data_IF_855067000792
#
_entry.id   IF_855067000792
#
_cell.length_a   1.000
_cell.length_b   1.000
_cell.length_c   1.000
_cell.angle_alpha   90.00
_cell.angle_beta   90.00
_cell.angle_gamma   90.00
#
_symmetry.space_group_name_H-M   'P 1'
#
loop_
_entity.id
_entity.type
_entity.pdbx_description
1 polymer ?
#
# COMPACT_ATOMS: atom_id res chain seq x y z
N UNK A 1 10.36 -29.43 -31.86
CA UNK A 1 9.62 -30.99 -30.94
C UNK A 1 9.18 -29.83 -30.01
N UNK A 2 7.69 -29.91 -30.15
CA UNK A 2 7.19 -29.30 -28.87
C UNK A 2 6.98 -30.55 -27.67
N UNK A 3 7.74 -30.20 -26.82
CA UNK A 3 7.31 -30.85 -25.77
C UNK A 3 6.39 -30.39 -24.82
N UNK A 4 4.91 -31.26 -23.90
CA UNK A 4 4.19 -30.57 -23.57
C UNK A 4 4.66 -30.90 -22.23
N UNK A 5 4.40 -29.50 -21.28
CA UNK A 5 4.89 -29.74 -19.77
C UNK A 5 3.41 -29.86 -18.99
N UNK A 6 2.82 -31.23 -18.64
CA UNK A 6 2.07 -32.09 -17.38
C UNK A 6 2.00 -31.06 -16.62
N UNK A 7 1.43 -30.30 -15.85
CA UNK A 7 1.30 -29.18 -14.77
C UNK A 7 0.99 -30.32 -13.45
N UNK A 8 1.63 -30.66 -12.67
CA UNK A 8 0.88 -31.63 -11.73
C UNK A 8 0.79 -30.39 -10.30
N UNK A 9 -0.89 -30.09 -10.41
CA UNK A 9 -1.07 -29.20 -9.39
C UNK A 9 -1.31 -30.15 -7.70
N UNK A 10 -0.47 -29.83 -6.87
CA UNK A 10 -1.00 -30.13 -5.70
C UNK A 10 -1.77 -29.15 -4.59
N UNK A 11 -3.46 -29.40 -4.60
CA UNK A 11 -4.22 -28.30 -4.42
C UNK A 11 -4.30 -28.63 -2.76
N UNK A 12 -3.85 -27.58 -1.79
CA UNK A 12 -4.48 -27.79 -0.58
C UNK A 12 -5.80 -27.00 0.06
N UNK A 13 -6.60 -27.54 -0.29
CA UNK A 13 -7.90 -27.03 0.38
C UNK A 13 -7.88 -26.88 1.89
N UNK A 14 -7.82 -25.28 1.71
CA UNK A 14 -8.28 -24.80 3.37
C UNK A 14 -9.39 -24.18 3.54
N UNK A 15 -10.50 -24.87 4.29
CA UNK A 15 -11.84 -24.51 4.23
C UNK A 15 -12.05 -23.37 5.48
N UNK A 16 -12.67 -22.56 5.29
CA UNK A 16 -12.84 -21.14 6.10
C UNK A 16 -14.45 -21.26 6.34
N UNK A 17 -14.82 -21.85 6.88
CA UNK A 17 -16.56 -21.30 7.13
C UNK A 17 -16.74 -20.13 8.50
N UNK A 18 -16.67 -19.08 7.94
CA UNK A 18 -16.85 -18.12 9.50
C UNK A 18 -18.51 -17.86 9.54
N UNK A 19 -18.60 -18.27 10.24
CA UNK A 19 -20.28 -17.85 11.06
C UNK A 19 -19.91 -16.92 12.57
N UNK A 20 -21.11 -15.77 11.64
CA UNK A 20 -20.71 -14.49 12.99
C UNK A 20 -20.96 -14.69 14.39
N UNK A 21 -20.24 -14.51 14.84
CA UNK A 21 -21.11 -14.66 16.14
C UNK A 21 -20.51 -13.12 16.88
N UNK A 22 -21.37 -12.52 17.56
CA UNK A 22 -21.33 -11.23 18.41
C UNK A 22 -20.35 -10.81 19.23
N UNK A 23 -19.84 -10.53 19.78
CA UNK A 23 -18.91 -9.97 21.01
C UNK A 23 -19.36 -8.80 21.98
N UNK A 24 -20.09 -9.05 22.77
CA UNK A 24 -20.74 -8.07 23.61
C UNK A 24 -18.93 -7.75 25.01
N UNK A 25 -19.02 -6.18 25.55
CA UNK A 25 -17.94 -6.09 26.18
C UNK A 25 -18.10 -6.41 27.66
N UNK A 26 -17.25 -6.78 28.62
CA UNK A 26 -17.89 -6.73 29.77
C UNK A 26 -16.29 -6.95 30.77
N UNK A 27 -15.95 -5.92 31.07
CA UNK A 27 -15.62 -5.75 32.76
C UNK A 27 -14.36 -5.36 32.94
N UNK A 28 -13.53 -3.70 33.24
CA UNK A 28 -12.91 -3.49 34.31
C UNK A 28 -12.23 -4.20 35.60
N UNK A 29 -11.42 -4.58 35.66
CA UNK A 29 -10.84 -5.46 36.90
C UNK A 29 -9.80 -4.10 37.25
N UNK A 30 -10.04 -3.11 38.53
CA UNK A 30 -9.30 -2.64 38.98
C UNK A 30 -8.81 -2.89 40.43
N UNK A 31 -7.45 -3.36 40.29
CA UNK A 31 -6.69 -4.16 41.49
C UNK A 31 -5.65 -2.54 42.10
N UNK A 32 -6.43 -2.17 42.95
CA UNK A 32 -5.78 -1.15 43.88
C UNK A 32 -4.33 -1.83 44.74
N UNK A 33 -3.12 -1.52 44.91
CA UNK A 33 -2.04 -2.48 45.29
C UNK A 33 -1.56 -0.81 46.42
N UNK A 34 -1.74 -1.18 47.29
CA UNK A 34 -1.36 -0.20 48.80
C UNK A 34 0.07 -0.40 49.00
N UNK A 35 0.99 0.29 49.23
CA UNK A 35 2.40 0.01 49.62
C UNK A 35 2.89 1.20 50.78
N UNK A 36 2.61 0.98 51.88
CA UNK A 36 3.27 1.27 53.33
C UNK A 36 4.10 1.45 53.20
N UNK A 37 4.67 2.70 54.09
CA UNK A 37 6.30 3.23 54.59
C UNK A 37 6.34 4.26 56.07
N UNK A 38 6.50 3.84 57.20
CA UNK A 38 6.46 4.77 57.85
C UNK A 38 8.43 5.46 58.08
N UNK A 39 8.24 6.94 58.70
CA UNK A 39 8.86 8.34 58.56
C UNK A 39 10.58 8.03 58.72
N UNK A 40 11.44 9.21 58.20
CA UNK A 40 12.79 9.52 58.44
C UNK A 40 12.85 11.26 58.41
N UNK A 41 12.70 11.78 59.20
CA UNK A 41 13.27 13.71 59.08
C UNK A 41 14.49 13.66 58.09
N UNK A 42 14.65 14.55 57.50
CA UNK A 42 15.91 15.57 57.07
C UNK A 42 15.14 16.92 56.61
N UNK A 43 15.58 17.91 57.48
CA UNK A 43 15.21 19.59 56.95
C UNK A 43 16.65 19.58 55.49
N UNK A 44 16.61 20.08 54.49
CA UNK A 44 17.27 21.25 54.01
C UNK A 44 16.65 22.57 53.42
N UNK A 45 17.22 23.18 53.08
CA UNK A 45 16.83 24.51 52.67
C UNK A 45 17.54 24.70 51.05
N UNK A 46 16.56 24.62 50.02
CA UNK A 46 17.10 24.76 48.47
C UNK A 46 15.69 26.01 47.75
N UNK A 47 16.68 27.02 47.23
CA UNK A 47 15.73 28.11 46.84
C UNK A 47 15.22 27.20 45.13
N UNK A 48 14.05 27.87 45.53
CA UNK A 48 13.05 27.39 44.32
C UNK A 48 13.56 28.41 42.75
N UNK A 49 13.86 27.83 42.34
CA UNK A 49 13.85 28.35 40.51
C UNK A 49 12.65 28.61 39.81
N UNK A 50 12.20 29.01 39.02
CA UNK A 50 10.94 28.82 38.10
C UNK A 50 10.94 28.41 37.26
N UNK A 51 10.85 26.39 37.14
CA UNK A 51 10.97 26.04 35.85
C UNK A 51 9.66 26.36 34.98
N UNK A 52 9.82 27.26 34.11
CA UNK A 52 8.35 27.71 33.32
C UNK A 52 8.24 26.09 32.52
N UNK A 53 7.45 25.65 32.96
CA UNK A 53 6.59 24.41 32.19
C UNK A 53 6.31 24.98 31.39
N UNK A 54 6.92 24.91 29.80
CA UNK A 54 6.16 25.07 28.06
C UNK A 54 6.18 23.33 28.14
N UNK A 55 4.51 23.03 28.90
CA UNK A 55 3.66 21.78 28.79
C UNK A 55 3.02 22.18 27.03
N UNK A 56 4.26 22.13 26.07
CA UNK A 56 4.05 22.44 24.38
C UNK A 56 2.54 20.93 24.35
N UNK A 57 1.32 21.16 24.45
CA UNK A 57 0.65 20.16 24.12
C UNK A 57 1.23 19.51 23.11
N UNK A 58 1.68 18.43 22.48
CA UNK A 58 2.01 17.55 21.63
C UNK A 58 0.33 17.54 20.80
N UNK A 59 0.14 17.56 19.63
CA UNK A 59 -1.15 17.74 18.56
C UNK A 59 -1.14 16.15 18.53
N UNK A 60 -2.01 15.88 19.16
CA UNK A 60 -1.87 14.14 18.75
C UNK A 60 -3.10 14.02 17.55
N UNK A 61 -2.89 15.24 16.77
CA UNK A 61 -3.26 14.98 15.00
C UNK A 61 -2.55 13.97 14.25
N UNK A 62 -3.20 13.01 13.68
CA UNK A 62 -2.52 12.23 12.66
C UNK A 62 -1.66 13.34 11.75
N UNK A 63 -0.83 12.77 11.54
CA UNK A 63 -0.03 13.38 10.38
C UNK A 63 -0.82 13.42 8.75
N UNK A 64 -0.69 14.05 8.08
CA UNK A 64 -1.54 14.20 6.52
C UNK A 64 -1.32 15.12 5.46
N UNK A 65 -1.48 14.03 4.10
CA UNK A 65 -0.53 14.66 2.82
C UNK A 65 -2.40 14.74 1.93
N UNK A 66 -2.94 16.10 1.88
CA UNK A 66 -3.32 15.84 0.48
C UNK A 66 -3.44 16.93 -0.31
N UNK A 67 -3.95 17.01 -1.32
CA UNK A 67 -4.29 18.49 -2.54
C UNK A 67 -5.45 18.87 -3.01
N UNK A 68 -5.48 19.85 -3.16
CA UNK A 68 -7.06 20.56 -3.64
C UNK A 68 -7.46 20.15 -4.85
N UNK A 69 -6.63 19.36 -5.90
CA UNK A 69 -7.15 19.07 -7.19
C UNK A 69 -7.20 17.58 -7.19
N UNK A 70 -7.00 16.75 -6.36
CA UNK A 70 -7.11 15.15 -6.22
C UNK A 70 -7.43 14.92 -5.04
N UNK A 71 -8.33 13.56 -4.96
CA UNK A 71 -8.58 12.87 -3.38
C UNK A 71 -7.64 11.73 -3.54
N UNK A 72 -7.28 10.87 -3.00
CA UNK A 72 -6.48 9.96 -2.25
C UNK A 72 -7.54 8.84 -3.49
N UNK A 73 -6.57 7.92 -4.03
CA UNK A 73 -6.85 7.10 -5.10
C UNK A 73 -7.63 7.68 -6.38
N UNK A 74 -7.39 8.82 -6.37
CA UNK A 74 -8.19 9.73 -7.75
C UNK A 74 -7.22 9.79 -8.97
N UNK A 75 -8.06 10.00 -9.77
CA UNK A 75 -6.83 10.28 -11.43
C UNK A 75 -6.10 11.33 -10.81
N UNK A 76 -5.02 11.23 -11.73
CA UNK A 76 -3.93 12.45 -11.86
C UNK A 76 -4.42 13.18 -12.51
N UNK A 77 -4.88 14.50 -12.88
CA UNK A 77 -4.89 15.33 -13.13
C UNK A 77 -4.01 15.32 -14.50
N UNK A 78 -4.47 15.67 -16.29
CA UNK A 78 -3.51 16.05 -17.40
C UNK A 78 -2.23 16.52 -17.25
N UNK A 79 -2.57 17.98 -16.34
CA UNK A 79 -1.92 19.07 -16.14
C UNK A 79 -0.33 18.97 -15.62
N UNK A 80 -0.62 17.26 -14.80
CA UNK A 80 0.16 17.54 -13.92
C UNK A 80 1.01 15.78 -14.30
N UNK A 81 0.65 15.17 -15.71
CA UNK A 81 1.42 14.49 -16.86
C UNK A 81 2.42 15.25 -17.83
N UNK A 82 2.89 14.30 -18.83
CA UNK A 82 3.84 14.69 -19.61
C UNK A 82 2.88 15.14 -20.94
N UNK A 83 1.64 14.43 -20.68
CA UNK A 83 0.68 14.78 -21.86
C UNK A 83 -0.23 16.37 -21.78
N UNK A 84 -0.02 17.28 -20.70
CA UNK A 84 -0.60 18.09 -20.45
C UNK A 84 0.87 19.35 -20.27
N UNK A 85 0.46 19.99 -19.02
CA UNK A 85 1.51 21.67 -18.73
C UNK A 85 3.11 21.12 -18.25
N UNK A 86 2.92 19.62 -17.17
CA UNK A 86 4.03 18.90 -16.83
C UNK A 86 4.44 19.54 -15.50
N UNK A 87 3.13 20.20 -14.93
CA UNK A 87 3.12 20.87 -13.53
C UNK A 87 3.41 20.09 -12.66
N UNK A 88 3.74 20.30 -11.30
CA UNK A 88 4.03 19.80 -9.99
C UNK A 88 2.65 19.91 -9.29
N UNK A 89 1.82 18.31 -8.69
CA UNK A 89 0.62 18.39 -8.14
C UNK A 89 0.71 19.63 -6.83
N UNK A 90 -0.24 20.54 -6.51
CA UNK A 90 -0.12 21.35 -5.29
C UNK A 90 -0.40 20.29 -4.27
N UNK A 91 0.58 20.39 -3.38
CA UNK A 91 0.10 19.54 -1.63
C UNK A 91 -0.05 20.21 -0.85
N UNK A 92 -0.61 19.64 0.09
CA UNK A 92 -0.69 20.27 1.59
C UNK A 92 -0.92 19.19 2.60
N UNK A 93 0.30 19.55 3.88
CA UNK A 93 0.11 18.59 4.57
C UNK A 93 0.03 19.47 6.50
N UNK A 94 -0.69 18.64 7.06
CA UNK A 94 -0.92 19.18 8.37
C UNK A 94 -0.54 17.99 9.53
N UNK A 95 -0.73 18.11 10.93
CA UNK A 95 -0.34 17.58 11.80
C UNK A 95 0.59 16.72 12.02
N UNK A 96 2.28 17.65 11.48
CA UNK A 96 3.36 17.56 11.62
C UNK A 96 3.87 17.31 13.41
N UNK A 97 4.64 16.06 13.24
CA UNK A 97 5.09 16.56 14.82
C UNK A 97 5.86 17.67 15.46
N UNK A 98 5.24 18.36 16.99
CA UNK A 98 5.99 19.49 17.09
C UNK A 98 7.44 19.65 16.83
N UNK A 99 7.98 18.79 16.75
CA UNK A 99 9.56 18.53 16.85
C UNK A 99 10.50 18.63 15.44
N UNK A 100 9.37 18.67 14.51
CA UNK A 100 9.71 18.90 13.02
C UNK A 100 10.87 19.57 12.70
N UNK A 101 11.92 19.20 12.43
CA UNK A 101 12.79 20.64 12.01
C UNK A 101 12.85 20.91 9.82
N UNK A 102 12.55 19.83 9.69
CA UNK A 102 12.49 19.88 8.00
C UNK A 102 11.66 18.90 7.30
N UNK A 103 10.87 19.04 6.36
CA UNK A 103 10.63 17.82 5.40
C UNK A 103 11.17 17.32 4.42
N UNK A 104 10.83 16.70 3.79
CA UNK A 104 11.03 15.43 2.53
C UNK A 104 9.89 15.36 1.88
N UNK A 105 9.87 15.37 0.54
CA UNK A 105 8.77 15.05 -0.27
C UNK A 105 9.29 13.90 -1.93
N UNK A 106 8.90 12.99 -1.63
CA UNK A 106 9.14 11.35 -2.75
C UNK A 106 7.57 11.34 -3.39
N UNK A 107 7.47 11.38 -5.06
CA UNK A 107 6.79 10.97 -5.41
C UNK A 107 7.53 9.79 -6.42
N UNK A 108 6.48 8.52 -6.12
CA UNK A 108 7.09 7.30 -6.89
C UNK A 108 6.47 6.28 -7.33
N UNK A 109 6.72 5.71 -8.00
CA UNK A 109 5.81 4.35 -8.80
C UNK A 109 6.86 2.82 -8.34
N UNK A 110 6.07 1.92 -7.58
CA UNK A 110 6.61 0.38 -7.15
C UNK A 110 5.63 -0.73 -8.96
N UNK A 111 6.35 -0.46 -9.99
CA UNK A 111 5.29 -1.41 -11.10
C UNK A 111 5.74 -3.05 -10.70
N UNK A 112 6.69 -3.19 -9.89
CA UNK A 112 6.97 -4.83 -9.14
C UNK A 112 8.07 -4.42 -8.42
N UNK A 113 8.33 -5.59 -7.16
CA UNK A 113 9.68 -5.95 -6.98
C UNK A 113 10.90 -5.16 -7.25
N UNK A 114 11.78 -4.93 -6.61
CA UNK A 114 13.39 -3.93 -7.08
C UNK A 114 12.96 -3.73 -8.43
N UNK A 115 11.87 -2.74 -8.74
CA UNK A 115 11.46 -1.84 -9.95
C UNK A 115 10.93 -0.92 -9.34
N UNK A 116 11.31 0.40 -9.45
CA UNK A 116 10.98 1.56 -8.51
C UNK A 116 11.37 3.00 -9.27
N UNK A 117 10.43 3.68 -10.21
CA UNK A 117 10.41 5.03 -10.60
C UNK A 117 10.19 5.60 -9.53
N UNK A 118 11.24 6.87 -9.14
CA UNK A 118 10.90 8.35 -9.06
C UNK A 118 11.25 9.47 -9.92
N UNK A 119 10.09 10.44 -9.14
CA UNK A 119 9.60 11.49 -10.27
C UNK A 119 10.16 12.35 -9.62
N UNK A 120 9.63 12.21 -8.42
CA UNK A 120 10.05 13.90 -7.58
C UNK A 120 10.87 13.35 -6.17
N UNK A 121 12.04 14.27 -5.93
CA UNK A 121 12.53 14.40 -4.47
C UNK A 121 12.62 15.45 -4.00
N UNK A 122 12.61 16.26 -3.31
CA UNK A 122 12.60 17.07 -2.54
C UNK A 122 12.77 17.38 -1.46
N UNK A 123 13.90 17.69 -0.56
CA UNK A 123 14.36 17.81 0.53
C UNK A 123 15.00 18.67 1.26
N UNK A 124 14.80 19.17 2.20
CA UNK A 124 15.41 20.67 3.17
C UNK A 124 14.63 21.35 2.81
N UNK A 125 12.95 20.92 2.97
CA UNK A 125 11.69 22.03 2.83
C UNK A 125 12.14 22.59 4.35
N UNK A 126 11.59 23.83 4.71
CA UNK A 126 11.59 24.28 6.16
C UNK A 126 10.31 23.62 6.90
N UNK A 127 10.99 23.68 8.07
CA UNK A 127 9.22 23.15 9.09
C UNK A 127 8.22 24.26 9.50
N UNK A 128 8.26 25.83 8.77
CA UNK A 128 7.13 26.19 8.83
C UNK A 128 6.08 26.10 7.36
N UNK A 129 7.12 25.33 6.62
CA UNK A 129 5.69 25.26 5.25
C UNK A 129 5.11 23.77 5.46
N UNK A 130 3.93 23.75 5.20
CA UNK A 130 2.78 22.93 5.46
C UNK A 130 2.26 22.71 4.18
N UNK A 131 2.64 23.09 2.97
CA UNK A 131 2.32 22.88 1.37
C UNK A 131 2.67 23.92 0.06
N UNK A 132 3.07 22.63 -0.49
CA UNK A 132 3.43 23.35 -2.05
C UNK A 132 2.57 23.82 -2.92
N UNK A 133 2.46 25.02 -3.33
CA UNK A 133 1.71 25.67 -4.62
C UNK A 133 2.03 25.01 -5.64
N UNK A 134 1.36 24.85 -6.83
CA UNK A 134 1.45 24.35 -8.34
C UNK A 134 2.55 25.20 -8.35
N UNK A 135 3.60 24.42 -9.04
CA UNK A 135 4.92 24.69 -9.37
C UNK A 135 5.94 25.89 -8.74
N UNK A 136 5.66 25.48 -7.42
CA UNK A 136 6.64 25.88 -6.38
C UNK A 136 7.96 25.73 -6.54
N UNK A 137 8.48 26.53 -6.84
CA UNK A 137 10.23 26.31 -6.39
C UNK A 137 11.44 27.44 -5.39
N UNK A 138 12.08 26.52 -5.11
CA UNK A 138 13.19 27.48 -4.01
C UNK A 138 13.11 26.93 -2.68
N UNK A 139 12.10 26.35 -2.23
CA UNK A 139 11.35 25.97 -0.91
C UNK A 139 11.84 24.56 -0.81
N UNK A 140 12.93 24.20 -1.21
CA UNK A 140 13.67 23.15 -0.43
C UNK A 140 14.69 22.79 -1.87
N UNK A 141 15.45 21.96 -1.58
CA UNK A 141 16.68 21.17 -2.50
C UNK A 141 16.03 19.91 -3.75
N UNK A 142 16.55 20.05 -4.74
CA UNK A 142 16.10 18.87 -5.83
C UNK A 142 17.06 17.60 -5.71
N UNK A 143 16.23 17.00 -5.20
CA UNK A 143 17.39 15.68 -5.72
C UNK A 143 16.62 14.74 -6.74
N UNK A 144 17.55 13.66 -7.72
CA UNK A 144 17.41 13.32 -8.79
C UNK A 144 16.47 12.47 -9.06
N UNK A 145 15.91 12.42 -10.59
CA UNK A 145 14.42 11.64 -10.62
C UNK A 145 15.16 10.58 -11.45
N UNK A 146 14.60 9.36 -11.73
CA UNK A 146 14.71 8.28 -12.12
C UNK A 146 14.84 7.89 -13.48
N UNK A 147 13.86 9.12 -14.33
CA UNK A 147 13.06 9.17 -15.63
C UNK A 147 14.65 9.43 -16.47
N UNK A 148 15.21 10.91 -16.18
CA UNK A 148 16.32 11.32 -17.01
C UNK A 148 17.89 11.95 -16.17
N UNK A 149 17.38 11.23 -14.75
CA UNK A 149 18.68 11.32 -13.65
C UNK A 149 18.94 12.62 -13.51
N UNK A 150 17.96 13.74 -13.89
CA UNK A 150 18.31 15.10 -13.46
C UNK A 150 17.29 15.70 -11.94
N UNK A 151 18.13 16.88 -11.63
CA UNK A 151 17.29 17.31 -9.90
C UNK A 151 16.15 18.32 -10.56
N UNK A 152 14.96 17.64 -10.83
CA UNK A 152 14.14 17.94 -11.32
C UNK A 152 12.32 17.31 -11.02
N UNK A 153 11.72 17.55 -11.08
CA UNK A 153 10.36 16.91 -11.08
C UNK A 153 10.26 16.49 -12.31
N UNK A 154 10.44 15.03 -12.50
CA UNK A 154 10.01 14.21 -14.05
C UNK A 154 8.37 13.92 -13.82
N UNK A 155 7.65 14.42 -14.90
CA UNK A 155 6.08 14.61 -14.65
C UNK A 155 5.59 12.84 -15.27
N UNK A 156 4.78 12.45 -14.67
CA UNK A 156 4.16 10.68 -14.98
C UNK A 156 4.19 10.64 -16.97
N UNK A 157 4.66 9.83 -17.49
CA UNK A 157 4.13 9.51 -18.76
C UNK A 157 4.70 7.89 -18.91
N UNK A 158 3.17 7.37 -19.09
CA UNK A 158 3.09 6.30 -19.12
C UNK A 158 3.30 5.87 -20.26
N UNK A 159 3.94 4.85 -20.84
CA UNK A 159 4.46 4.39 -22.27
C UNK A 159 3.66 3.24 -22.62
N UNK A 160 2.97 2.98 -22.03
CA UNK A 160 1.97 1.40 -21.93
C UNK A 160 0.61 1.46 -21.41
N UNK A 161 -0.40 0.75 -22.04
CA UNK A 161 -1.72 0.64 -21.13
C UNK A 161 -2.13 0.52 -20.17
N UNK A 162 -3.08 0.84 -19.35
CA UNK A 162 -2.95 0.16 -17.54
C UNK A 162 -2.72 1.12 -16.87
N UNK A 163 -3.44 1.43 -15.84
CA UNK A 163 -3.42 2.37 -14.67
C UNK A 163 -1.99 2.06 -13.69
N UNK A 164 -1.69 3.00 -13.55
CA UNK A 164 -0.45 3.45 -12.61
C UNK A 164 -0.58 3.74 -11.15
N UNK A 165 -0.37 3.85 -10.15
CA UNK A 165 -0.49 4.14 -8.93
C UNK A 165 0.75 4.98 -8.49
N UNK A 166 0.41 6.03 -8.57
CA UNK A 166 1.97 7.23 -8.29
C UNK A 166 1.61 7.32 -6.90
N UNK A 167 2.20 7.41 -6.09
CA UNK A 167 2.31 7.93 -4.23
C UNK A 167 3.16 8.99 -4.28
N UNK A 168 2.76 10.06 -3.62
CA UNK A 168 3.73 10.97 -3.03
C UNK A 168 3.41 10.87 -1.43
N UNK A 169 4.48 10.93 -0.87
CA UNK A 169 4.88 10.69 0.74
C UNK A 169 5.55 12.08 1.26
N UNK A 170 5.30 12.54 2.70
CA UNK A 170 5.83 13.42 2.79
C UNK A 170 6.57 13.10 4.17
N UNK A 171 7.48 13.63 4.71
CA UNK A 171 7.98 13.08 5.73
C UNK A 171 8.47 14.12 6.61
N UNK A 172 8.12 14.05 7.68
CA UNK A 172 8.55 14.96 8.97
C UNK A 172 9.53 14.44 9.48
N UNK A 173 10.59 15.26 9.53
CA UNK A 173 12.30 15.17 10.17
C UNK A 173 12.45 15.88 11.23
N UNK A 174 12.86 15.33 12.14
CA UNK A 174 13.61 15.53 13.34
C UNK A 174 14.77 16.76 13.07
N UNK A 175 15.44 16.50 12.21
CA UNK A 175 16.92 17.39 11.74
C UNK A 175 16.50 17.81 10.16
N UNK A 176 17.46 18.39 9.39
CA UNK A 176 17.70 18.27 8.26
C UNK A 176 18.67 17.14 7.53
N UNK A 177 18.68 16.35 6.36
CA UNK A 177 19.02 15.62 6.15
C UNK A 177 20.47 15.27 5.74
N UNK A 178 21.34 14.68 6.16
CA UNK A 178 22.37 14.97 5.59
C UNK A 178 23.36 13.98 4.54
N UNK A 179 23.88 13.90 3.59
CA UNK A 179 24.28 13.20 2.42
C UNK A 179 25.85 13.39 2.22
N UNK A 180 26.75 12.18 1.59
CA UNK A 180 27.76 12.31 1.10
C UNK A 180 27.85 12.52 -0.30
N UNK A 181 27.11 12.80 -0.95
CA UNK A 181 26.52 13.03 -2.72
C UNK A 181 26.13 14.29 -2.81
N UNK A 182 26.55 15.08 -3.72
CA UNK A 182 26.16 16.64 -4.09
C UNK A 182 24.61 16.30 -4.51
N UNK A 183 23.88 16.93 -4.60
CA UNK A 183 22.61 17.22 -4.58
C UNK A 183 21.37 16.68 -5.85
N UNK A 184 22.96 16.75 -6.61
CA UNK A 184 21.89 16.24 -8.33
C UNK A 184 21.96 14.57 -8.23
N UNK A 185 22.46 14.21 -7.23
CA UNK A 185 22.76 13.36 -7.53
C UNK A 185 22.36 11.86 -5.79
N UNK A 186 21.67 13.01 -4.89
CA UNK A 186 20.65 12.49 -3.93
C UNK A 186 19.35 12.01 -4.62
N UNK A 187 19.05 10.22 -4.97
CA UNK A 187 18.21 9.18 -5.63
C UNK A 187 16.72 9.30 -4.21
N UNK A 188 16.13 8.67 -4.65
CA UNK A 188 15.04 8.04 -3.72
C UNK A 188 16.05 7.40 -2.40
N UNK A 189 16.77 6.37 -2.92
CA UNK A 189 17.33 5.67 -2.08
C UNK A 189 18.13 6.47 -1.08
N UNK A 190 19.14 7.17 -1.51
CA UNK A 190 19.97 7.63 -0.86
C UNK A 190 19.15 9.16 0.19
N UNK A 191 18.21 9.75 -0.33
CA UNK A 191 17.22 10.52 0.53
C UNK A 191 16.41 9.42 1.90
N UNK A 192 16.12 8.23 1.27
CA UNK A 192 15.33 7.52 2.37
C UNK A 192 16.61 6.99 3.26
N UNK A 193 17.56 6.65 3.32
CA UNK A 193 18.75 6.07 4.03
C UNK A 193 18.98 6.83 4.62
N UNK A 194 19.25 8.41 4.56
CA UNK A 194 19.27 9.13 5.25
C UNK A 194 18.42 9.86 6.26
N UNK A 195 17.13 9.83 5.60
CA UNK A 195 16.16 10.22 6.68
C UNK A 195 15.80 9.10 7.87
N UNK A 196 15.75 7.81 7.92
CA UNK A 196 15.27 6.67 8.11
C UNK A 196 15.50 6.57 9.74
N UNK A 197 16.26 7.25 10.54
CA UNK A 197 16.83 7.27 11.82
C UNK A 197 16.29 8.87 12.36
N UNK A 198 15.72 9.75 11.44
CA UNK A 198 15.10 11.10 11.64
C UNK A 198 13.76 11.10 11.39
N UNK A 199 13.52 10.44 10.80
CA UNK A 199 11.73 10.43 10.28
C UNK A 199 10.86 10.22 11.80
N UNK A 200 9.96 11.23 11.42
CA UNK A 200 9.22 11.30 13.11
C UNK A 200 7.57 10.85 12.53
N UNK A 201 7.36 10.92 11.43
CA UNK A 201 5.99 11.00 10.69
C UNK A 201 6.10 10.89 9.32
N UNK A 202 5.21 10.29 8.59
CA UNK A 202 5.11 10.38 6.98
C UNK A 202 3.67 10.22 7.13
N UNK A 203 3.12 10.58 5.80
CA UNK A 203 1.62 10.19 5.53
C UNK A 203 1.78 10.54 3.81
N UNK A 204 1.28 9.93 3.38
CA UNK A 204 0.98 9.40 1.57
C UNK A 204 -0.38 10.26 0.96
N UNK A 205 -0.23 10.23 -0.22
CA UNK A 205 -1.49 11.10 -1.09
C UNK A 205 -1.39 9.52 -2.63
N UNK A 206 -2.23 9.05 -2.47
CA UNK A 206 -1.95 8.23 -3.88
C UNK A 206 -2.77 8.37 -4.62
N UNK A 207 -2.42 8.36 -5.66
CA UNK A 207 -3.06 8.60 -7.47
C UNK A 207 -2.94 7.89 -8.20
N UNK A 208 -4.09 7.65 -9.10
CA UNK A 208 -3.94 6.89 -10.20
C UNK A 208 -3.79 8.20 -11.98
N UNK A 209 -2.68 7.16 -12.64
CA UNK A 209 -2.84 7.75 -14.36
C UNK A 209 -2.49 6.57 -15.77
N UNK A 210 -4.04 6.49 -16.09
CA UNK A 210 -3.55 6.04 -17.18
C UNK A 210 -3.94 6.79 -18.18
N UNK A 211 -2.79 6.22 -19.20
CA UNK A 211 -2.89 6.81 -20.52
C UNK A 211 -3.79 5.88 -21.46
N UNK A 212 -5.20 6.84 -22.10
CA UNK A 212 -5.84 6.32 -22.62
C UNK A 212 -4.64 5.85 -24.55
N UNK A 213 -5.08 5.10 -24.11
CA UNK A 213 -4.48 4.53 -25.40
C UNK A 213 -5.10 5.17 -26.77
N UNK A 214 -4.82 5.77 -27.63
CA UNK A 214 -5.24 6.22 -29.57
C UNK A 214 -5.94 4.91 -29.28
N UNK A 215 -7.45 5.48 -29.35
CA UNK A 215 -8.55 4.17 -29.62
C UNK A 215 -8.43 4.02 -31.13
N UNK A 216 -8.19 2.67 -31.75
CA UNK A 216 -8.48 2.21 -32.72
C UNK A 216 -9.24 1.34 -33.18
N UNK A 217 -10.54 2.20 -33.86
CA UNK A 217 -11.56 1.37 -34.58
C UNK A 217 -11.75 0.12 -34.10
N UNK A 218 -13.02 -0.14 -33.10
CA UNK A 218 -13.46 -1.17 -33.48
C UNK A 218 -15.14 -0.64 -34.30
N UNK A 219 -15.47 -1.52 -34.95
CA UNK A 219 -16.63 -1.45 -36.19
C UNK A 219 -17.77 -1.64 -35.16
N UNK A 220 -19.07 -0.99 -35.17
CA UNK A 220 -20.45 -0.96 -34.19
C UNK A 220 -20.54 -2.95 -34.21
N UNK A 221 -21.08 -3.59 -33.28
CA UNK A 221 -21.65 -4.92 -33.62
C UNK A 221 -22.65 -4.93 -34.23
N UNK A 222 -22.66 -5.75 -35.70
CA UNK A 222 -24.11 -6.10 -36.61
C UNK A 222 -24.93 -6.75 -36.00
N UNK A 223 -25.79 -6.20 -35.72
CA UNK A 223 -27.72 -6.87 -35.61
C UNK A 223 -27.47 -8.05 -36.65
N UNK A 224 -28.05 -9.29 -36.10
CA UNK A 224 -27.84 -10.54 -36.47
C UNK A 224 -29.11 -11.80 -35.88
N UNK A 225 -30.40 -11.60 -36.33
CA UNK A 225 -31.57 -12.61 -35.83
C UNK A 225 -31.02 -13.95 -35.26
N UNK A 226 -31.87 -14.36 -34.14
CA UNK A 226 -32.13 -15.70 -33.76
C UNK A 226 -32.83 -16.72 -34.87
N UNK A 227 -32.84 -18.12 -34.54
CA UNK A 227 -33.97 -18.63 -33.86
C UNK A 227 -33.78 -19.49 -33.00
N UNK A 228 -34.65 -19.99 -31.89
CA UNK A 228 -35.53 -21.18 -31.36
C UNK A 228 -35.25 -22.50 -31.71
N UNK A 229 -35.67 -23.58 -31.01
CA UNK A 229 -35.06 -24.00 -29.54
C UNK A 229 -35.33 -25.41 -29.56
N UNK A 230 -34.90 -25.89 -28.01
CA UNK A 230 -35.34 -27.10 -28.11
C UNK A 230 -34.96 -27.74 -26.32
N UNK A 231 -36.50 -28.29 -25.58
CA UNK A 231 -36.44 -28.09 -24.38
C UNK A 231 -35.50 -29.29 -23.98
N UNK A 232 -35.13 -29.78 -22.49
CA UNK A 232 -34.96 -30.27 -21.06
C UNK A 232 -35.38 -31.55 -21.04
N UNK A 233 -35.35 -32.22 -19.68
CA UNK A 233 -35.47 -31.74 -18.55
C UNK A 233 -34.12 -32.01 -17.60
N UNK A 234 -34.18 -30.74 -16.59
CA UNK A 234 -35.14 -30.93 -15.09
C UNK A 234 -34.60 -32.18 -14.84
N UNK A 235 -33.42 -32.04 -13.43
CA UNK A 235 -32.87 -32.41 -12.89
C UNK A 235 -33.16 -31.59 -11.16
N UNK A 236 -33.16 -31.56 -10.43
CA UNK A 236 -34.52 -31.45 -9.03
C UNK A 236 -33.35 -29.70 -8.50
N UNK A 237 -33.96 -29.15 -8.11
CA UNK A 237 -33.21 -27.61 -7.11
C UNK A 237 -32.87 -28.63 -5.49
N UNK A 238 -32.02 -27.97 -5.03
CA UNK A 238 -31.72 -27.80 -3.75
C UNK A 238 -31.97 -26.31 -3.76
N UNK A 239 -32.68 -25.47 -2.97
CA UNK A 239 -33.15 -24.04 -2.98
C UNK A 239 -32.84 -24.14 -1.43
N UNK A 240 -31.37 -22.99 -1.12
CA UNK A 240 -31.75 -22.39 0.35
C UNK A 240 -31.21 -20.73 0.01
N UNK A 241 -31.96 -20.18 -0.32
CA UNK A 241 -32.48 -18.63 -0.36
C UNK A 241 -32.32 -18.15 1.05
N UNK A 242 -30.93 -17.47 1.12
CA UNK A 242 -30.84 -16.74 2.24
C UNK A 242 -30.70 -15.61 1.88
N UNK A 243 -31.77 -14.57 1.59
CA UNK A 243 -31.73 -13.05 1.10
C UNK A 243 -30.28 -12.63 2.39
N UNK A 244 -29.45 -12.53 1.74
CA UNK A 244 -28.25 -11.86 2.50
C UNK A 244 -27.35 -10.84 1.83
N UNK A 245 -27.69 -9.53 2.51
CA UNK A 245 -27.25 -8.61 2.54
C UNK A 245 -25.82 -8.59 1.66
N UNK A 246 -25.43 -8.27 0.47
CA UNK A 246 -24.31 -8.39 -0.10
C UNK A 246 -23.52 -7.00 0.43
N UNK A 247 -22.31 -6.97 1.32
CA UNK A 247 -21.05 -5.95 1.77
C UNK A 247 -20.03 -6.10 0.94
N UNK A 248 -19.65 -5.28 1.13
CA UNK A 248 -17.79 -4.64 0.31
C UNK A 248 -17.41 -5.47 1.34
N UNK A 249 -16.23 -6.27 1.00
CA UNK A 249 -14.87 -6.64 1.72
C UNK A 249 -13.52 -5.74 1.30
N UNK A 250 -12.94 -5.71 2.02
CA UNK A 250 -11.69 -5.57 1.27
C UNK A 250 -10.31 -6.70 2.12
N UNK A 251 -9.64 -7.67 1.22
CA UNK A 251 -8.80 -8.50 0.99
C UNK A 251 -7.38 -8.13 1.01
N UNK A 252 -6.18 -7.82 1.69
CA UNK A 252 -5.38 -7.40 1.85
C UNK A 252 -4.50 -9.36 1.98
N UNK A 253 -3.07 -9.30 1.46
CA UNK A 253 -2.62 -10.29 1.19
C UNK A 253 -1.27 -10.22 0.50
N UNK A 254 -0.52 -11.07 1.70
CA UNK A 254 0.93 -11.02 1.03
C UNK A 254 1.04 -12.62 1.11
N UNK A 255 2.35 -12.62 0.23
CA UNK A 255 2.69 -14.12 -0.86
C UNK A 255 4.04 -13.70 -0.76
N UNK A 256 4.97 -15.32 -0.65
CA UNK A 256 6.00 -15.29 -1.09
C UNK A 256 5.70 -15.31 -2.50
N UNK A 257 6.24 -15.27 -3.25
CA UNK A 257 6.28 -15.17 -5.29
C UNK A 257 4.74 -15.20 -5.26
N UNK A 258 4.01 -16.00 -5.20
CA UNK A 258 2.41 -16.10 -5.74
C UNK A 258 0.87 -16.70 -5.21
N UNK A 259 0.33 -15.75 -5.53
CA UNK A 259 -1.28 -16.20 -4.75
C UNK A 259 -1.88 -16.07 -6.16
N UNK A 260 -3.18 -16.54 -6.09
CA UNK A 260 -4.67 -16.40 -6.47
C UNK A 260 -5.95 -16.33 -5.52
N UNK A 261 -6.42 -15.23 -5.09
CA UNK A 261 -8.15 -15.56 -3.96
C UNK A 261 -9.00 -15.38 -5.12
N UNK A 262 -10.00 -16.64 -4.50
CA UNK A 262 -11.47 -16.56 -5.24
C UNK A 262 -12.47 -17.06 -4.46
N UNK A 263 -13.43 -15.91 -5.05
CA UNK A 263 -14.87 -16.09 -4.23
C UNK A 263 -15.17 -17.85 -4.72
N UNK A 264 -15.72 -18.54 -3.99
CA UNK A 264 -16.82 -19.99 -4.24
C UNK A 264 -15.53 -19.81 -6.02
N UNK A 265 -15.95 -19.92 -6.56
CA UNK A 265 -15.13 -19.78 -8.44
C UNK A 265 -14.46 -19.22 -8.55
N UNK A 266 -14.63 -18.16 -8.47
CA UNK A 266 -14.58 -16.55 -9.07
C UNK A 266 -13.51 -16.13 -8.90
N UNK A 267 -12.74 -15.77 -9.70
CA UNK A 267 -11.45 -15.25 -9.84
C UNK A 267 -11.79 -13.67 -8.76
N UNK A 268 -10.84 -13.45 -7.70
CA UNK A 268 -11.16 -12.09 -7.15
C UNK A 268 -9.87 -11.27 -7.42
N UNK A 269 -9.22 -11.53 -6.98
CA UNK A 269 -7.32 -11.10 -7.38
C UNK A 269 -6.40 -12.13 -7.94
N UNK A 270 -5.61 -12.28 -8.67
CA UNK A 270 -4.47 -12.82 -8.88
C UNK A 270 -3.41 -11.89 -9.24
N UNK A 271 -2.12 -12.15 -8.34
CA UNK A 271 -0.87 -11.91 -8.30
C UNK A 271 -0.29 -11.48 -9.32
N UNK A 272 -0.10 -10.24 -8.96
CA UNK A 272 0.44 -9.44 -10.50
C UNK A 272 1.72 -9.58 -10.67
N UNK A 273 2.44 -10.12 -9.68
CA UNK A 273 3.98 -10.90 -9.80
C UNK A 273 4.12 -11.89 -10.45
N UNK A 274 4.43 -12.66 -11.64
CA UNK A 274 4.50 -14.04 -12.01
C UNK A 274 5.53 -15.07 -10.67
N UNK A 275 4.16 -16.11 -10.69
CA UNK A 275 5.50 -17.22 -9.96
C UNK A 275 6.74 -17.49 -10.40
N UNK A 276 7.20 -16.97 -11.65
CA UNK A 276 8.65 -17.37 -11.87
C UNK A 276 9.50 -16.40 -11.41
N UNK A 277 9.15 -15.49 -10.56
CA UNK A 277 9.84 -14.42 -10.32
C UNK A 277 11.18 -14.62 -8.82
N UNK A 278 12.52 -14.82 -8.96
CA UNK A 278 12.64 -14.65 -7.75
C UNK A 278 13.03 -14.06 -6.41
N UNK A 279 12.51 -14.37 -5.47
CA UNK A 279 13.00 -13.71 -4.30
C UNK A 279 11.60 -12.51 -4.14
N UNK A 280 10.51 -12.92 -4.54
CA UNK A 280 9.48 -11.76 -4.40
C UNK A 280 8.30 -12.05 -3.14
N UNK A 281 8.64 -11.19 -2.65
CA UNK A 281 7.04 -10.48 -1.46
C UNK A 281 6.80 -10.05 -1.99
N UNK A 282 4.87 -10.11 -2.42
CA UNK A 282 4.68 -9.69 -3.35
C UNK A 282 3.07 -9.56 -2.30
N UNK A 283 2.35 -8.11 -2.32
CA UNK A 283 1.06 -7.70 -1.61
C UNK A 283 0.53 -7.36 -2.37
N UNK A 284 -1.46 -8.00 -2.68
CA UNK A 284 -2.38 -7.51 -2.94
C UNK A 284 -3.30 -6.84 -2.44
N UNK A 285 -4.01 -5.90 -2.83
CA UNK A 285 -5.46 -5.19 -2.09
C UNK A 285 -6.49 -5.27 -3.03
N UNK A 286 -7.45 -6.13 -2.68
CA UNK A 286 -8.77 -6.27 -3.67
C UNK A 286 -10.12 -5.87 -2.77
N UNK A 287 -10.77 -5.43 -3.08
CA UNK A 287 -12.38 -5.09 -3.22
C UNK A 287 -13.20 -5.82 -3.61
N UNK A 288 -14.29 -6.69 -2.87
CA UNK A 288 -15.29 -7.30 -3.18
C UNK A 288 -16.52 -7.59 -3.00
N UNK A 289 -17.56 -7.46 -3.45
CA UNK A 289 -19.18 -7.69 -2.63
C UNK A 289 -19.19 -8.96 -2.42
N UNK A 290 -19.33 -9.49 -1.45
CA UNK A 290 -19.96 -11.00 -0.70
C UNK A 290 -21.21 -11.06 0.07
N UNK A 291 -21.88 -11.90 0.64
CA UNK A 291 -22.67 -12.11 1.46
C UNK A 291 -21.64 -13.46 2.24
N UNK A 292 -22.88 -12.80 3.72
CA UNK A 292 -22.44 -14.45 4.73
C UNK A 292 -23.29 -15.36 4.24
N UNK A 293 -23.08 -16.84 4.64
CA UNK A 293 -21.40 -17.04 4.71
C UNK A 293 -20.46 -16.97 3.39
N UNK A 294 -19.90 -16.63 3.35
CA UNK A 294 -18.58 -16.15 1.93
C UNK A 294 -18.03 -17.52 2.34
N UNK A 295 -16.75 -18.07 1.10
CA UNK A 295 -16.02 -18.76 1.02
C UNK A 295 -15.05 -18.38 -0.11
N UNK A 296 -13.62 -18.46 0.26
CA UNK A 296 -12.33 -17.94 0.08
C UNK A 296 -11.78 -18.76 -0.10
N UNK A 297 -11.30 -19.01 -1.63
CA UNK A 297 -10.07 -20.18 -1.99
C UNK A 297 -9.10 -19.44 -2.25
N UNK A 298 -8.36 -20.14 -1.76
CA UNK A 298 -6.50 -19.26 -2.50
C UNK A 298 -5.70 -20.64 -2.80
N UNK A 299 -4.98 -20.25 -3.46
CA UNK A 299 -3.66 -20.58 -4.49
C UNK A 299 -2.48 -20.51 -4.50
N UNK A 300 -1.61 -21.03 -3.79
CA UNK A 300 -0.37 -20.46 -2.97
C UNK A 300 0.48 -21.02 -4.30
N UNK A 301 1.66 -20.27 -4.33
CA UNK A 301 2.70 -21.26 -4.98
C UNK A 301 3.89 -20.47 -4.83
N UNK A 302 4.97 -21.48 -4.56
CA UNK A 302 6.48 -20.85 -3.77
C UNK A 302 7.21 -20.76 -5.14
N UNK A 303 7.97 -20.23 -5.43
CA UNK A 303 9.18 -20.00 -6.63
C UNK A 303 10.07 -21.52 -6.37
N UNK A 304 10.83 -22.13 -7.42
CA UNK A 304 11.47 -22.86 -7.71
C UNK A 304 11.92 -23.60 -9.10
N UNK A 305 13.69 -22.97 -9.02
CA UNK A 305 14.52 -22.72 -9.87
C UNK A 305 14.31 -23.55 -11.10
N UNK A 306 13.96 -25.25 -10.53
CA UNK A 306 13.79 -26.44 -11.55
C UNK A 306 12.64 -27.25 -10.67
N UNK A 307 11.95 -28.11 -11.59
CA UNK A 307 11.46 -29.42 -10.73
C UNK A 307 11.87 -29.89 -9.30
N UNK A 308 13.27 -29.66 -9.10
CA UNK A 308 13.55 -30.52 -7.67
C UNK A 308 13.18 -29.92 -6.27
N UNK A 309 12.58 -28.90 -6.38
CA UNK A 309 11.50 -28.42 -5.73
C UNK A 309 12.89 -26.87 -5.13
N UNK A 310 13.58 -27.07 -5.36
CA UNK A 310 15.24 -26.28 -5.28
C UNK A 310 15.06 -24.91 -5.75
N UNK A 311 15.76 -23.73 -4.87
CA UNK A 311 16.10 -22.29 -5.42
C UNK A 311 17.30 -22.54 -5.57
N UNK A 312 17.73 -21.30 -5.68
CA UNK A 312 19.59 -21.23 -5.53
C UNK A 312 20.44 -21.73 -6.24
N UNK A 313 20.18 -22.51 -6.81
CA UNK A 313 20.71 -23.81 -7.17
C UNK A 313 22.25 -23.47 -7.89
N UNK A 314 23.01 -24.29 -6.93
CA UNK A 314 25.04 -23.76 -7.02
C UNK A 314 25.24 -22.74 -6.39
N UNK A 315 24.64 -22.31 -6.03
CA UNK A 315 24.69 -21.25 -5.21
C UNK A 315 24.71 -21.89 -3.27
N UNK A 316 25.81 -21.57 -2.65
CA UNK A 316 25.92 -21.14 -1.58
C UNK A 316 24.26 -20.58 -0.06
N UNK A 317 23.54 -19.92 -0.79
CA UNK A 317 22.61 -20.11 -0.80
C UNK A 317 21.06 -21.36 -1.02
N UNK A 318 21.80 -22.15 -1.13
CA UNK A 318 20.58 -23.14 -2.10
C UNK A 318 19.43 -23.73 -1.32
N UNK A 319 18.49 -23.53 -1.38
CA UNK A 319 17.36 -23.92 -0.64
C UNK A 319 16.40 -24.44 -1.21
N UNK A 320 15.26 -25.48 -0.40
CA UNK A 320 13.90 -25.35 -0.79
C UNK A 320 13.03 -24.25 -0.53
N UNK A 321 12.01 -23.95 -1.03
CA UNK A 321 11.42 -23.07 -1.35
C UNK A 321 10.79 -22.90 0.25
N UNK A 322 10.87 -21.80 1.12
CA UNK A 322 10.53 -21.67 2.23
C UNK A 322 8.96 -20.69 2.31
N UNK A 323 8.32 -21.01 1.06
CA UNK A 323 7.36 -20.05 0.95
C UNK A 323 6.17 -19.10 2.50
N UNK A 324 5.57 -18.23 2.01
CA UNK A 324 4.69 -17.83 3.15
C UNK A 324 3.80 -17.20 2.57
N UNK A 325 2.83 -16.87 3.71
CA UNK A 325 1.15 -16.14 3.08
C UNK A 325 1.00 -15.33 4.13
N UNK A 326 0.16 -14.33 4.19
CA UNK A 326 0.07 -13.84 5.33
C UNK A 326 -1.58 -13.00 4.88
N UNK A 327 -2.92 -13.17 5.28
CA UNK A 327 -3.76 -12.16 4.62
C UNK A 327 -4.65 -11.67 6.12
N UNK A 328 -5.59 -10.25 5.56
CA UNK A 328 -6.16 -10.06 6.62
C UNK A 328 -7.65 -9.64 5.69
N UNK A 329 -8.84 -9.89 5.66
CA UNK A 329 -10.33 -9.73 5.21
C UNK A 329 -10.98 -8.77 6.08
N UNK A 330 -11.37 -7.52 5.71
CA UNK A 330 -12.33 -6.51 7.02
C UNK A 330 -13.33 -6.66 5.91
N UNK A 331 -14.32 -6.43 6.76
CA UNK A 331 -15.82 -6.14 6.32
C UNK A 331 -16.18 -4.71 5.94
N UNK A 332 -15.88 -3.98 5.16
CA UNK A 332 -16.24 -2.31 5.30
C UNK A 332 -16.97 -1.88 5.89
N UNK A 333 -18.47 -2.52 5.84
CA UNK A 333 -19.48 -2.38 6.57
C UNK A 333 -19.91 -1.89 8.01
N UNK A 334 -18.47 -2.63 8.84
CA UNK A 334 -18.43 -2.88 9.99
C UNK A 334 -17.27 -2.05 10.23
N UNK A 335 -16.30 -1.86 8.89
CA UNK A 335 -15.10 -1.98 9.77
C UNK A 335 -13.94 -2.58 10.60
N UNK A 336 -14.56 -4.00 10.50
CA UNK A 336 -13.96 -4.89 11.73
C UNK A 336 -13.03 -6.08 10.43
N UNK A 337 -12.21 -6.51 11.14
CA UNK A 337 -11.28 -7.49 10.67
C UNK A 337 -11.88 -9.06 11.00
N UNK A 338 -12.54 -9.21 9.52
CA UNK A 338 -13.32 -10.60 9.54
C UNK A 338 -12.34 -11.90 9.98
N UNK A 339 -11.58 -12.14 9.24
CA UNK A 339 -10.23 -13.24 8.79
C UNK A 339 -9.47 -12.64 9.34
N UNK A 340 -8.45 -13.44 9.60
CA UNK A 340 -6.99 -13.21 9.39
C UNK A 340 -6.34 -14.40 9.70
N UNK A 341 -4.97 -14.50 8.22
CA UNK A 341 -4.00 -15.91 8.69
C UNK A 341 -2.89 -15.24 8.33
#
# INVERSE_FOLDING_TARGET
MRKLMLATSIIALFVFALTACGVEPSSTVTTTLEAGSPPGQAEALATAVPIHDESTTASTGSFTLSSPDVVEGGALPIEYTCDGDSATLPLTWSGAPANSQSFAIVMHHIPGPDDSHWYWVLYDIPANVTGLAKNSAGVGTLGSNSVNGEAAYAPPCSKGPGEKLYTYTVYALSAQPQFSVPASEVSRSVLLDAIQDITLASAELNVTYARSGSEENQPPPEQGSAPETESQPAEAAETTSSDSTATTFKLEAWADNWFAAYLGENLIVEDSVSITTERSFNAETVTFDASYPLMLNFILKDFKENDTGLEYIGTPQQQMGDGGFIMQLTDLSTGTAVAVS
#
